data_IF_754408444149
#
_entry.id   IF_754408444149
#
_cell.length_a   1.000
_cell.length_b   1.000
_cell.length_c   1.000
_cell.angle_alpha   90.00
_cell.angle_beta   90.00
_cell.angle_gamma   90.00
#
_symmetry.space_group_name_H-M   'P 1'
#
loop_
_entity.id
_entity.type
_entity.pdbx_description
1 polymer ?
#
# COMPACT_ATOMS: atom_id res chain seq x y z
N UNK A 1 -131.88 -60.03 108.84
CA UNK A 1 -131.80 -58.31 108.19
C UNK A 1 -132.27 -57.95 106.92
N UNK A 2 -132.67 -58.88 105.94
CA UNK A 2 -133.46 -58.47 104.94
C UNK A 2 -135.14 -57.49 105.28
N UNK A 3 -135.41 -58.48 105.88
CA UNK A 3 -137.03 -58.23 106.25
C UNK A 3 -137.13 -57.26 107.44
N UNK A 4 -136.26 -57.04 108.54
CA UNK A 4 -135.80 -56.54 109.68
C UNK A 4 -135.69 -54.87 109.55
N UNK A 5 -134.89 -54.65 108.57
CA UNK A 5 -134.11 -53.50 108.19
C UNK A 5 -134.73 -52.75 106.74
N UNK A 6 -135.74 -53.23 106.08
CA UNK A 6 -136.33 -53.40 104.71
C UNK A 6 -135.15 -53.15 103.24
N UNK A 7 -134.57 -53.96 103.11
CA UNK A 7 -133.81 -54.34 102.10
C UNK A 7 -134.21 -55.20 101.09
N UNK A 8 -134.15 -53.70 99.62
CA UNK A 8 -134.75 -54.33 98.35
C UNK A 8 -133.61 -55.23 97.88
N UNK A 9 -132.78 -55.79 98.26
CA UNK A 9 -131.83 -56.30 97.54
C UNK A 9 -131.24 -57.63 97.44
N UNK A 10 -130.65 -57.96 96.74
CA UNK A 10 -130.32 -59.58 96.93
C UNK A 10 -128.75 -59.87 97.52
N UNK A 11 -128.12 -61.07 97.89
CA UNK A 11 -127.20 -61.44 98.70
C UNK A 11 -125.72 -60.95 97.96
N UNK A 12 -125.29 -60.82 97.02
CA UNK A 12 -124.34 -60.55 95.95
C UNK A 12 -124.46 -59.11 95.77
N UNK A 13 -125.80 -58.45 95.68
CA UNK A 13 -125.97 -57.00 95.71
C UNK A 13 -125.72 -56.28 96.94
N UNK A 14 -125.93 -57.14 98.38
CA UNK A 14 -125.46 -56.51 99.61
C UNK A 14 -123.87 -56.76 99.84
N UNK A 15 -123.17 -57.98 99.13
CA UNK A 15 -121.56 -57.80 99.46
C UNK A 15 -121.01 -56.83 98.92
N UNK A 16 -121.61 -56.08 97.81
CA UNK A 16 -121.29 -55.37 97.03
C UNK A 16 -121.44 -53.62 97.36
N UNK A 17 -123.28 -53.46 98.02
CA UNK A 17 -123.19 -52.31 98.73
C UNK A 17 -122.34 -52.39 100.41
N UNK A 18 -121.92 -53.62 100.86
CA UNK A 18 -120.76 -53.79 101.44
C UNK A 18 -119.59 -52.64 101.60
N UNK A 19 -119.24 -53.13 100.21
CA UNK A 19 -117.86 -52.90 99.81
C UNK A 19 -117.85 -51.38 99.39
N UNK A 20 -118.93 -50.67 98.40
CA UNK A 20 -119.17 -49.18 98.49
C UNK A 20 -119.02 -49.04 99.58
N UNK A 21 -119.88 -49.03 100.77
CA UNK A 21 -120.12 -48.21 102.26
C UNK A 21 -118.54 -48.69 102.84
N UNK A 22 -118.24 -49.45 102.37
CA UNK A 22 -116.77 -49.43 103.53
C UNK A 22 -115.71 -48.55 102.64
N UNK A 23 -115.49 -48.48 101.32
CA UNK A 23 -114.62 -47.42 100.42
C UNK A 23 -115.41 -46.31 100.55
N UNK A 24 -116.83 -45.58 100.83
CA UNK A 24 -117.25 -44.38 101.15
C UNK A 24 -116.52 -44.21 102.64
N UNK A 25 -116.60 -44.90 103.11
CA UNK A 25 -116.10 -44.65 104.97
C UNK A 25 -114.37 -44.37 104.64
N UNK A 26 -113.78 -45.47 104.19
CA UNK A 26 -112.02 -44.68 103.78
C UNK A 26 -112.19 -43.33 102.91
N UNK A 27 -112.93 -43.24 102.12
CA UNK A 27 -113.00 -41.25 101.80
C UNK A 27 -113.59 -40.75 102.01
N UNK A 28 -113.95 -41.03 104.04
CA UNK A 28 -114.42 -40.17 104.56
C UNK A 28 -115.92 -39.82 104.23
N UNK A 29 -116.64 -40.12 103.26
CA UNK A 29 -118.37 -39.70 103.47
C UNK A 29 -119.39 -40.29 104.21
N UNK A 30 -118.65 -41.64 104.65
CA UNK A 30 -120.09 -42.55 105.23
C UNK A 30 -118.88 -42.66 106.88
N UNK A 31 -120.08 -42.48 107.54
CA UNK A 31 -119.49 -43.20 109.08
C UNK A 31 -119.89 -44.46 109.24
N UNK A 32 -118.94 -45.13 110.33
CA UNK A 32 -119.21 -46.88 110.75
C UNK A 32 -119.02 -46.51 112.16
N UNK A 33 -119.81 -47.21 113.24
CA UNK A 33 -119.56 -47.25 114.42
C UNK A 33 -120.00 -48.40 115.08
N UNK A 34 -119.53 -49.45 115.87
CA UNK A 34 -119.69 -50.65 116.09
C UNK A 34 -120.37 -50.33 117.61
N UNK A 35 -121.42 -50.54 117.89
CA UNK A 35 -122.26 -50.92 119.20
C UNK A 35 -122.18 -52.22 119.48
N UNK A 36 -121.73 -52.13 120.99
CA UNK A 36 -121.40 -53.52 121.77
C UNK A 36 -122.67 -53.42 122.85
N UNK A 37 -123.30 -54.86 122.75
CA UNK A 37 -124.04 -55.21 123.89
C UNK A 37 -124.01 -56.34 124.49
N UNK A 38 -123.19 -56.83 125.72
CA UNK A 38 -123.84 -58.37 126.10
C UNK A 38 -122.63 -59.00 125.19
N UNK A 39 -123.83 -60.07 123.98
CA UNK A 39 -123.42 -60.96 123.46
C UNK A 39 -123.19 -60.60 121.95
N UNK A 40 -123.75 -59.16 121.58
CA UNK A 40 -123.56 -58.90 120.36
C UNK A 40 -123.58 -57.21 120.53
N UNK A 41 -122.07 -57.31 118.77
CA UNK A 41 -121.60 -56.13 118.60
C UNK A 41 -122.48 -55.89 116.96
N UNK A 42 -123.06 -54.60 116.96
CA UNK A 42 -123.86 -54.27 115.79
C UNK A 42 -123.05 -52.99 114.91
N UNK A 43 -122.65 -53.56 113.99
CA UNK A 43 -121.84 -52.29 113.08
C UNK A 43 -122.85 -52.30 112.37
N UNK A 44 -122.64 -50.20 112.59
CA UNK A 44 -123.53 -49.42 112.19
C UNK A 44 -123.19 -48.25 111.09
N UNK A 45 -123.47 -48.64 110.07
CA UNK A 45 -123.81 -47.51 108.88
C UNK A 45 -124.05 -46.39 108.78
N UNK A 46 -123.57 -45.13 108.98
CA UNK A 46 -124.72 -44.52 108.75
C UNK A 46 -123.91 -42.42 108.20
N UNK A 47 -124.33 -41.54 108.02
CA UNK A 47 -124.12 -40.81 107.15
C UNK A 47 -124.66 -39.51 108.66
N UNK A 48 -124.19 -38.53 108.37
CA UNK A 48 -123.97 -36.90 109.10
C UNK A 48 -124.85 -35.78 108.21
N UNK A 49 -126.30 -35.46 108.46
CA UNK A 49 -126.72 -34.76 108.33
C UNK A 49 -126.42 -33.18 108.95
N UNK A 50 -127.08 -32.25 108.73
CA UNK A 50 -127.14 -30.59 109.85
C UNK A 50 -128.02 -31.27 110.48
N UNK A 51 -129.43 -32.02 110.52
CA UNK A 51 -130.23 -32.34 111.11
C UNK A 51 -130.51 -33.42 111.91
N UNK A 52 -129.95 -34.58 111.17
CA UNK A 52 -129.89 -36.07 112.04
C UNK A 52 -128.89 -36.99 111.48
N UNK A 53 -128.53 -37.58 112.25
CA UNK A 53 -127.66 -38.82 111.44
C UNK A 53 -128.84 -40.20 110.85
N UNK A 54 -128.47 -40.02 109.66
CA UNK A 54 -129.47 -41.15 108.76
C UNK A 54 -128.31 -42.56 109.02
N UNK A 55 -128.94 -43.66 109.64
CA UNK A 55 -128.73 -45.29 109.11
C UNK A 55 -128.62 -45.52 108.32
N UNK A 56 -127.99 -46.22 107.43
CA UNK A 56 -127.86 -46.96 106.16
C UNK A 56 -128.44 -48.54 106.48
N UNK A 57 -127.36 -48.51 107.08
CA UNK A 57 -126.94 -50.70 107.37
C UNK A 57 -127.12 -50.79 108.97
N UNK A 58 -127.21 -51.57 109.22
CA UNK A 58 -126.93 -52.04 110.73
C UNK A 58 -126.49 -53.65 110.53
N UNK A 59 -125.14 -54.24 110.78
CA UNK A 59 -124.96 -55.41 110.66
C UNK A 59 -124.49 -56.21 111.77
N UNK A 60 -125.55 -56.89 112.56
CA UNK A 60 -125.11 -57.24 113.49
C UNK A 60 -124.10 -58.58 113.24
N UNK A 61 -122.77 -58.65 114.00
CA UNK A 61 -121.72 -59.38 114.49
C UNK A 61 -121.74 -59.90 115.56
N UNK A 62 -121.57 -61.50 115.74
CA UNK A 62 -120.98 -62.34 116.67
C UNK A 62 -119.87 -61.61 117.25
N UNK A 63 -119.61 -61.63 118.69
CA UNK A 63 -118.09 -61.44 119.41
C UNK A 63 -117.44 -62.80 119.27
N UNK A 64 -116.22 -62.07 118.76
CA UNK A 64 -114.89 -63.38 118.00
C UNK A 64 -114.54 -64.04 120.00
N UNK A 65 -114.49 -65.15 119.65
CA UNK A 65 -114.31 -65.86 120.69
C UNK A 65 -112.54 -65.97 120.82
N UNK A 66 -111.87 -66.41 121.53
CA UNK A 66 -110.47 -66.02 121.81
C UNK A 66 -109.87 -67.39 120.53
N UNK A 67 -110.80 -68.41 120.46
CA UNK A 67 -110.23 -69.76 119.17
C UNK A 67 -109.95 -68.28 118.36
N UNK A 68 -110.85 -68.23 117.35
CA UNK A 68 -111.13 -67.34 116.08
C UNK A 68 -109.98 -66.73 115.75
N UNK A 69 -109.87 -65.78 117.07
CA UNK A 69 -108.92 -64.74 117.02
C UNK A 69 -107.51 -65.20 117.10
N UNK A 70 -106.97 -66.37 117.79
CA UNK A 70 -105.97 -67.35 117.34
C UNK A 70 -105.55 -67.75 116.13
N UNK A 71 -106.61 -68.40 115.57
CA UNK A 71 -107.07 -69.23 114.18
C UNK A 71 -106.71 -67.92 113.37
N UNK A 72 -107.06 -66.35 113.36
CA UNK A 72 -106.66 -65.34 112.12
C UNK A 72 -105.15 -65.10 112.52
N UNK A 73 -104.95 -64.81 113.69
CA UNK A 73 -103.82 -64.67 114.04
C UNK A 73 -102.89 -65.31 113.66
N UNK A 74 -102.93 -66.76 114.05
CA UNK A 74 -102.01 -67.93 112.83
C UNK A 74 -102.04 -67.66 111.48
N UNK A 75 -103.20 -67.43 110.87
CA UNK A 75 -103.33 -67.04 109.50
C UNK A 75 -102.57 -66.17 108.82
N UNK A 76 -102.47 -64.65 109.56
CA UNK A 76 -101.77 -63.47 109.14
C UNK A 76 -100.40 -64.05 109.25
N UNK A 77 -99.89 -64.21 110.43
CA UNK A 77 -98.67 -64.90 110.89
C UNK A 77 -97.82 -65.16 109.61
N UNK A 78 -98.90 -66.70 109.67
CA UNK A 78 -98.33 -67.49 108.26
C UNK A 78 -98.22 -66.92 106.77
N UNK A 79 -99.39 -65.80 106.50
CA UNK A 79 -98.83 -64.76 105.08
C UNK A 79 -98.00 -64.58 104.82
N UNK A 80 -98.03 -64.07 106.29
CA UNK A 80 -96.30 -62.51 106.50
C UNK A 80 -94.82 -63.60 106.60
N UNK A 81 -95.05 -64.92 106.88
CA UNK A 81 -94.00 -65.46 106.64
C UNK A 81 -93.20 -65.83 105.65
N UNK A 82 -94.97 -66.57 105.01
CA UNK A 82 -94.30 -66.52 103.36
C UNK A 82 -93.85 -65.99 102.18
N UNK A 83 -94.13 -64.58 102.89
CA UNK A 83 -94.17 -63.03 102.18
C UNK A 83 -92.64 -62.98 102.35
N UNK A 84 -92.08 -63.10 103.10
CA UNK A 84 -90.33 -62.48 103.72
C UNK A 84 -89.93 -63.89 103.54
N UNK A 85 -90.27 -64.86 103.42
CA UNK A 85 -89.19 -66.11 102.64
C UNK A 85 -89.21 -65.60 101.20
N UNK A 86 -90.09 -65.57 100.38
CA UNK A 86 -90.10 -65.15 99.17
C UNK A 86 -89.22 -64.09 98.91
N UNK A 87 -89.24 -62.82 99.77
CA UNK A 87 -88.53 -62.03 100.03
C UNK A 87 -87.35 -62.11 99.83
N UNK A 88 -86.92 -62.86 101.15
CA UNK A 88 -85.49 -63.20 101.26
C UNK A 88 -84.86 -64.19 100.08
N UNK A 89 -85.62 -65.08 99.31
CA UNK A 89 -85.33 -65.92 98.40
C UNK A 89 -85.03 -64.96 97.50
N UNK A 90 -85.72 -63.73 97.05
CA UNK A 90 -85.72 -62.54 95.78
C UNK A 90 -84.51 -61.66 96.09
N UNK A 91 -84.10 -61.27 97.40
CA UNK A 91 -82.49 -60.58 97.82
C UNK A 91 -81.53 -61.29 97.40
N UNK A 92 -81.34 -62.77 98.02
CA UNK A 92 -79.95 -63.62 97.89
C UNK A 92 -80.22 -64.11 96.39
N UNK A 93 -81.07 -63.91 95.24
CA UNK A 93 -80.94 -63.87 93.92
C UNK A 93 -80.15 -62.47 93.24
N UNK A 94 -80.94 -61.91 93.42
CA UNK A 94 -80.58 -60.55 92.98
C UNK A 94 -78.89 -60.19 93.72
N UNK A 95 -78.72 -60.49 94.95
CA UNK A 95 -77.32 -60.53 95.28
C UNK A 95 -76.19 -61.30 94.66
N UNK A 96 -76.56 -62.72 94.21
CA UNK A 96 -75.85 -63.36 93.36
C UNK A 96 -75.56 -62.63 92.23
N UNK A 97 -76.51 -62.73 91.51
CA UNK A 97 -77.00 -61.65 90.23
C UNK A 97 -75.78 -60.81 90.23
N UNK A 98 -75.98 -59.75 90.86
CA UNK A 98 -75.17 -57.84 91.01
C UNK A 98 -73.86 -59.06 91.10
N UNK A 99 -73.24 -59.90 92.01
CA UNK A 99 -72.13 -60.47 92.28
C UNK A 99 -71.58 -60.99 91.04
N UNK A 100 -72.22 -61.76 89.62
CA UNK A 100 -71.59 -61.98 88.87
C UNK A 100 -71.37 -61.09 87.73
N UNK A 101 -72.31 -59.67 87.92
CA UNK A 101 -72.15 -58.86 86.98
C UNK A 101 -70.63 -57.88 87.60
N UNK A 102 -70.66 -57.18 88.85
CA UNK A 102 -69.62 -57.37 88.87
C UNK A 102 -68.09 -57.38 88.71
N UNK A 103 -68.04 -59.13 88.64
CA UNK A 103 -67.29 -60.35 88.32
C UNK A 103 -67.07 -59.56 86.46
N UNK A 104 -67.75 -59.44 86.21
CA UNK A 104 -67.97 -59.67 84.52
C UNK A 104 -67.26 -57.76 84.23
N UNK A 105 -67.48 -57.16 84.45
CA UNK A 105 -66.97 -55.90 85.00
C UNK A 105 -65.90 -55.70 84.67
N UNK A 106 -65.43 -56.44 86.24
CA UNK A 106 -63.87 -56.22 86.35
C UNK A 106 -63.06 -56.92 85.30
N UNK A 107 -63.43 -58.39 84.49
CA UNK A 107 -63.03 -58.73 83.11
C UNK A 107 -62.85 -57.88 82.26
N UNK A 108 -63.90 -57.22 81.66
CA UNK A 108 -64.21 -56.15 80.72
C UNK A 108 -62.82 -55.11 81.17
N UNK A 109 -62.68 -54.62 82.28
CA UNK A 109 -61.94 -53.79 82.44
C UNK A 109 -60.65 -53.88 82.34
N UNK A 110 -60.10 -54.74 82.74
CA UNK A 110 -59.08 -55.53 82.75
C UNK A 110 -58.33 -55.92 80.92
N UNK A 111 -59.53 -56.53 80.03
CA UNK A 111 -59.37 -56.65 78.93
C UNK A 111 -59.13 -55.24 78.28
N UNK A 112 -60.05 -54.26 78.53
CA UNK A 112 -59.61 -52.71 78.48
C UNK A 112 -58.37 -52.53 78.97
N UNK A 113 -57.91 -52.55 80.07
CA UNK A 113 -56.51 -51.75 80.21
C UNK A 113 -55.78 -52.77 79.30
N UNK A 114 -55.53 -54.08 79.03
CA UNK A 114 -54.65 -54.87 78.03
C UNK A 114 -54.65 -54.10 76.52
N UNK A 115 -55.30 -53.67 75.55
CA UNK A 115 -55.90 -53.39 74.65
C UNK A 115 -55.49 -51.72 74.83
N UNK A 116 -55.39 -50.93 75.77
CA UNK A 116 -54.79 -49.63 75.80
C UNK A 116 -53.72 -50.26 75.57
N UNK A 117 -52.92 -50.46 76.90
CA UNK A 117 -51.42 -51.23 76.86
C UNK A 117 -50.77 -51.34 75.44
N UNK A 118 -51.26 -51.96 74.68
CA UNK A 118 -51.13 -53.45 73.67
C UNK A 118 -50.86 -51.79 72.08
N UNK A 119 -51.95 -50.95 72.38
CA UNK A 119 -52.28 -49.80 71.50
C UNK A 119 -51.03 -48.97 71.59
N UNK A 120 -50.76 -48.79 72.63
CA UNK A 120 -49.73 -47.44 72.93
C UNK A 120 -48.21 -48.28 72.65
N UNK A 121 -48.42 -48.93 73.13
CA UNK A 121 -46.64 -50.13 72.81
C UNK A 121 -46.16 -50.11 71.05
N UNK A 122 -47.68 -50.30 70.51
CA UNK A 122 -47.79 -50.61 68.75
C UNK A 122 -48.05 -49.02 68.44
N UNK A 123 -48.16 -48.02 68.98
CA UNK A 123 -48.42 -46.88 68.39
C UNK A 123 -47.06 -46.09 68.54
N UNK A 124 -46.18 -45.91 69.92
CA UNK A 124 -44.80 -46.08 70.23
C UNK A 124 -43.68 -46.58 68.84
N UNK A 125 -44.22 -47.98 68.94
CA UNK A 125 -43.11 -48.62 68.21
C UNK A 125 -43.26 -48.43 66.12
N UNK A 126 -44.52 -47.83 66.22
CA UNK A 126 -44.41 -47.23 64.58
C UNK A 126 -43.73 -45.74 64.55
N UNK A 127 -44.43 -45.07 65.39
CA UNK A 127 -43.85 -43.88 65.55
C UNK A 127 -42.23 -44.08 65.39
N UNK A 128 -41.90 -44.49 65.95
CA UNK A 128 -40.56 -44.93 66.56
C UNK A 128 -39.71 -45.19 64.91
N UNK A 129 -40.28 -46.22 64.60
CA UNK A 129 -40.20 -47.01 63.05
C UNK A 129 -40.34 -45.41 61.77
N UNK A 130 -41.48 -45.44 62.04
CA UNK A 130 -41.34 -43.74 61.03
C UNK A 130 -40.32 -42.83 61.55
N UNK A 131 -40.18 -42.09 62.14
CA UNK A 131 -39.48 -41.27 62.61
C UNK A 131 -37.80 -41.53 62.20
N UNK A 132 -37.22 -42.71 62.13
CA UNK A 132 -35.91 -43.61 61.77
C UNK A 132 -36.10 -43.83 60.38
N UNK A 133 -37.06 -43.69 59.65
CA UNK A 133 -37.24 -44.15 58.16
C UNK A 133 -37.45 -42.70 57.51
N UNK A 134 -37.72 -41.64 58.13
CA UNK A 134 -37.23 -40.05 57.92
C UNK A 134 -36.11 -39.64 57.45
N UNK A 135 -35.52 -39.94 59.39
CA UNK A 135 -34.54 -39.50 59.20
C UNK A 135 -33.32 -39.86 57.96
N UNK A 136 -33.78 -41.50 57.75
CA UNK A 136 -32.68 -42.12 56.70
C UNK A 136 -32.91 -41.79 55.10
N UNK A 137 -34.40 -41.29 54.90
CA UNK A 137 -34.84 -40.11 53.85
C UNK A 137 -34.03 -39.27 53.78
N UNK A 138 -34.13 -38.31 55.16
CA UNK A 138 -33.43 -36.86 55.00
C UNK A 138 -32.20 -36.73 54.61
N UNK A 139 -31.33 -37.66 55.49
CA UNK A 139 -30.21 -38.51 55.68
C UNK A 139 -29.68 -38.42 54.04
N UNK A 140 -30.35 -39.42 53.55
CA UNK A 140 -29.70 -40.17 52.05
C UNK A 140 -30.29 -39.06 50.87
N UNK A 141 -31.42 -38.13 50.74
CA UNK A 141 -31.81 -37.58 49.91
C UNK A 141 -30.58 -36.13 50.53
N UNK A 142 -30.56 -35.52 51.37
CA UNK A 142 -29.09 -34.90 51.64
C UNK A 142 -27.79 -35.12 51.11
N UNK A 143 -27.40 -36.33 51.15
CA UNK A 143 -26.46 -36.81 50.59
C UNK A 143 -26.10 -36.86 49.21
N UNK A 144 -26.96 -37.04 48.15
CA UNK A 144 -27.59 -37.14 47.35
C UNK A 144 -27.42 -35.04 46.51
N UNK A 145 -28.31 -34.60 47.21
CA UNK A 145 -28.29 -33.02 46.76
C UNK A 145 -26.55 -32.50 46.96
N UNK A 146 -25.72 -32.98 48.02
CA UNK A 146 -24.58 -32.79 48.10
C UNK A 146 -23.50 -32.77 47.07
N UNK A 147 -23.71 -34.39 46.90
CA UNK A 147 -23.42 -34.67 45.49
C UNK A 147 -23.41 -34.76 43.86
N UNK A 148 -24.40 -33.54 44.01
CA UNK A 148 -24.80 -32.75 42.93
C UNK A 148 -24.87 -31.89 42.72
N UNK A 149 -24.47 -30.91 43.89
CA UNK A 149 -23.43 -29.71 44.04
C UNK A 149 -22.28 -29.49 43.47
N UNK A 150 -21.87 -30.76 44.07
CA UNK A 150 -20.40 -30.83 43.80
C UNK A 150 -19.88 -30.91 42.38
N UNK A 151 -21.13 -32.19 41.39
CA UNK A 151 -20.62 -32.21 40.31
C UNK A 151 -20.96 -30.97 39.50
N UNK A 152 -22.36 -30.18 39.71
CA UNK A 152 -22.50 -28.98 39.41
C UNK A 152 -21.12 -27.91 39.25
N UNK A 153 -20.40 -27.83 40.53
CA UNK A 153 -19.20 -27.25 41.00
C UNK A 153 -18.09 -27.32 39.92
N UNK A 154 -17.97 -28.58 39.85
CA UNK A 154 -16.67 -29.09 39.02
C UNK A 154 -17.15 -28.92 37.49
N UNK A 155 -18.55 -28.91 37.01
CA UNK A 155 -19.07 -28.67 35.61
C UNK A 155 -18.83 -26.79 35.53
N UNK A 156 -18.89 -26.23 36.08
CA UNK A 156 -18.84 -24.77 36.48
C UNK A 156 -17.45 -23.94 35.95
N UNK A 157 -16.76 -25.11 36.89
CA UNK A 157 -15.48 -24.95 36.69
C UNK A 157 -14.62 -25.06 35.06
N UNK A 158 -15.30 -26.26 34.77
CA UNK A 158 -14.87 -26.91 33.54
C UNK A 158 -15.44 -26.03 32.33
N UNK A 159 -16.35 -25.56 32.29
CA UNK A 159 -17.13 -24.57 31.62
C UNK A 159 -16.53 -23.21 31.58
N UNK A 160 -15.96 -22.78 32.75
CA UNK A 160 -15.06 -21.45 32.85
C UNK A 160 -13.82 -21.75 32.13
N UNK A 161 -12.79 -23.09 32.06
CA UNK A 161 -11.72 -23.01 31.89
C UNK A 161 -12.32 -22.86 30.08
N UNK A 162 -13.31 -23.75 29.26
CA UNK A 162 -13.06 -23.70 27.96
C UNK A 162 -13.34 -22.29 27.65
N UNK A 163 -14.47 -21.61 28.40
CA UNK A 163 -14.65 -20.60 27.76
C UNK A 163 -13.11 -19.35 28.10
N UNK A 164 -12.57 -19.48 28.68
CA UNK A 164 -10.93 -18.86 28.62
C UNK A 164 -10.07 -19.31 27.55
N UNK A 165 -10.32 -20.49 27.59
CA UNK A 165 -9.45 -21.15 26.07
C UNK A 165 -10.53 -20.23 25.08
N UNK A 166 -11.07 -20.59 24.63
CA UNK A 166 -12.23 -20.16 23.26
C UNK A 166 -11.64 -18.60 23.44
N UNK A 167 -11.73 -17.62 24.07
CA UNK A 167 -11.14 -16.74 24.01
C UNK A 167 -10.15 -16.54 23.79
N UNK A 168 -9.07 -17.22 23.95
CA UNK A 168 -7.38 -16.88 23.81
C UNK A 168 -7.54 -17.68 22.51
N UNK A 169 -7.86 -18.31 22.10
CA UNK A 169 -7.97 -18.87 20.66
C UNK A 169 -8.78 -17.86 19.81
N UNK A 170 -9.71 -17.11 20.33
CA UNK A 170 -10.13 -15.90 19.37
C UNK A 170 -9.09 -14.85 18.82
N UNK A 171 -8.74 -15.21 20.26
CA UNK A 171 -7.53 -13.22 20.02
C UNK A 171 -6.01 -13.91 19.72
N UNK A 172 -5.49 -15.16 19.30
CA UNK A 172 -4.66 -16.12 18.65
C UNK A 172 -5.19 -15.89 17.11
N UNK A 173 -6.04 -16.35 17.01
CA UNK A 173 -6.70 -16.29 15.54
C UNK A 173 -6.87 -15.14 15.16
N UNK A 174 -7.31 -13.79 15.74
CA UNK A 174 -7.67 -12.40 15.02
C UNK A 174 -6.13 -11.88 15.48
N UNK A 175 -4.81 -12.25 16.45
CA UNK A 175 -3.61 -11.53 15.71
C UNK A 175 -3.03 -12.47 14.10
N UNK A 176 -2.91 -13.64 14.55
CA UNK A 176 -2.49 -14.26 12.78
C UNK A 176 -3.26 -13.92 11.98
N UNK A 177 -4.59 -13.09 11.89
CA UNK A 177 -5.35 -12.76 10.47
C UNK A 177 -4.46 -11.75 10.33
N UNK A 178 -4.62 -10.51 11.22
CA UNK A 178 -3.68 -9.39 11.19
C UNK A 178 -2.66 -9.71 10.80
N UNK A 179 -1.30 -10.42 11.49
CA UNK A 179 -0.19 -10.65 10.66
C UNK A 179 -0.26 -11.47 8.94
N UNK A 180 -0.97 -12.31 8.70
CA UNK A 180 -1.29 -12.44 7.46
C UNK A 180 -1.75 -11.55 6.14
N UNK A 181 -2.50 -10.45 6.62
CA UNK A 181 -3.36 -8.99 6.15
C UNK A 181 -1.87 -8.03 6.03
N UNK A 182 -0.93 -7.96 6.93
CA UNK A 182 0.02 -7.24 6.84
C UNK A 182 1.16 -7.56 5.88
N UNK A 183 1.32 -9.24 6.02
CA UNK A 183 2.31 -9.42 5.15
C UNK A 183 1.88 -9.73 3.58
N UNK A 184 0.68 -9.85 3.58
CA UNK A 184 0.05 -9.59 2.22
C UNK A 184 -0.27 -8.24 1.70
N UNK A 185 0.21 -7.43 2.32
CA UNK A 185 -0.08 -5.76 1.77
C UNK A 185 1.60 -6.27 1.44
N UNK A 186 2.72 -6.30 2.27
CA UNK A 186 4.21 -6.05 2.01
C UNK A 186 4.35 -6.61 0.96
N UNK A 187 4.08 -8.21 0.54
CA UNK A 187 4.30 -8.88 -0.77
C UNK A 187 3.59 -8.19 -1.72
N UNK A 188 2.42 -7.21 -1.47
CA UNK A 188 1.88 -6.51 -2.65
C UNK A 188 2.75 -5.12 -2.80
N UNK A 189 3.45 -4.69 -1.87
CA UNK A 189 4.14 -3.72 -2.16
C UNK A 189 5.66 -3.88 -2.87
N UNK A 190 6.28 -5.21 -2.35
CA UNK A 190 7.22 -5.65 -2.84
C UNK A 190 6.95 -6.09 -4.61
N UNK A 191 5.98 -7.01 -4.74
CA UNK A 191 5.36 -7.29 -6.15
C UNK A 191 5.79 -5.67 -7.31
N UNK A 192 4.90 -4.49 -6.74
CA UNK A 192 5.01 -3.52 -7.25
C UNK A 192 6.48 -2.81 -7.55
N UNK A 193 7.32 -2.83 -6.75
CA UNK A 193 8.55 -2.45 -6.40
C UNK A 193 9.71 -3.03 -7.32
N UNK A 194 8.85 -4.74 -7.51
CA UNK A 194 9.63 -5.41 -8.66
C UNK A 194 9.74 -5.00 -9.86
N UNK A 195 8.30 -4.51 -10.13
CA UNK A 195 7.38 -4.40 -11.58
C UNK A 195 8.09 -2.87 -11.93
N UNK A 196 8.47 -2.15 -11.12
CA UNK A 196 9.05 -0.74 -11.43
C UNK A 196 10.44 -1.31 -11.52
N UNK A 197 11.22 -1.85 -10.81
CA UNK A 197 12.28 -2.54 -11.03
C UNK A 197 12.85 -3.15 -12.51
N UNK A 198 11.97 -3.82 -12.59
CA UNK A 198 11.88 -4.50 -13.95
C UNK A 198 11.72 -3.86 -15.41
N UNK A 199 10.60 -2.86 -15.40
CA UNK A 199 10.89 -1.78 -16.17
C UNK A 199 11.82 -0.55 -16.28
N UNK A 200 12.79 -0.18 -14.85
CA UNK A 200 13.52 0.47 -15.12
C UNK A 200 14.97 -0.18 -15.92
N UNK A 201 14.84 -1.47 -15.83
CA UNK A 201 15.79 -2.25 -16.43
C UNK A 201 15.82 -2.37 -17.81
N UNK A 202 14.47 -2.69 -18.32
CA UNK A 202 14.24 -2.46 -19.20
C UNK A 202 14.57 -0.93 -20.35
N UNK A 203 13.99 0.04 -19.64
CA UNK A 203 14.62 1.12 -19.69
C UNK A 203 16.20 1.61 -20.08
N UNK A 204 16.86 0.93 -19.16
CA UNK A 204 18.13 0.85 -19.21
C UNK A 204 18.93 0.00 -20.19
N UNK A 205 17.94 -1.31 -20.58
CA UNK A 205 18.21 -2.08 -21.59
C UNK A 205 18.23 -1.18 -23.02
N UNK A 206 17.32 -0.91 -23.06
CA UNK A 206 16.88 0.01 -24.48
C UNK A 206 18.13 1.16 -24.16
N UNK A 207 18.51 1.87 -23.44
CA UNK A 207 19.28 3.56 -23.38
C UNK A 207 21.16 2.27 -23.73
N UNK A 208 21.03 0.90 -23.06
CA UNK A 208 22.11 0.50 -23.58
C UNK A 208 22.42 0.47 -25.09
N UNK A 209 21.25 -0.68 -25.50
CA UNK A 209 21.60 -0.54 -27.15
C UNK A 209 21.81 0.77 -27.79
N UNK A 210 21.16 1.71 -27.49
CA UNK A 210 21.11 2.98 -28.29
C UNK A 210 22.78 3.51 -27.75
N UNK A 211 22.97 3.22 -27.12
CA UNK A 211 24.52 3.70 -27.21
C UNK A 211 25.38 2.95 -27.71
N UNK A 212 25.06 1.47 -27.67
CA UNK A 212 26.48 0.70 -28.44
C UNK A 212 26.13 0.92 -30.06
N UNK A 213 24.72 1.22 -30.73
CA UNK A 213 24.39 1.81 -31.77
C UNK A 213 25.57 2.79 -32.22
N UNK A 214 25.43 3.97 -31.03
CA UNK A 214 25.63 5.26 -31.29
C UNK A 214 27.36 4.81 -31.20
N UNK A 215 27.87 4.18 -30.60
CA UNK A 215 29.57 3.71 -30.22
C UNK A 215 29.49 3.42 -31.96
N UNK A 216 28.84 2.57 -32.31
CA UNK A 216 29.41 1.47 -33.56
C UNK A 216 29.40 3.02 -34.66
N UNK A 217 28.50 3.39 -35.10
CA UNK A 217 28.10 4.59 -35.81
C UNK A 217 29.11 5.54 -35.70
N UNK A 218 30.01 6.13 -34.59
CA UNK A 218 30.94 6.79 -34.15
C UNK A 218 31.88 6.55 -34.59
N UNK A 219 32.60 5.07 -34.47
CA UNK A 219 33.32 3.99 -35.16
C UNK A 219 33.52 4.18 -36.73
N UNK A 220 32.56 4.09 -37.51
CA UNK A 220 32.22 4.42 -38.72
C UNK A 220 33.01 5.45 -39.08
N UNK A 221 32.05 6.62 -38.52
CA UNK A 221 32.65 8.11 -39.33
C UNK A 221 33.98 8.00 -38.60
N UNK A 222 34.88 7.75 -37.60
CA UNK A 222 35.91 7.72 -37.55
C UNK A 222 36.52 7.03 -38.37
N UNK A 223 36.35 5.94 -38.91
CA UNK A 223 37.15 4.96 -40.23
C UNK A 223 36.81 5.61 -41.76
N UNK A 224 35.71 6.31 -41.65
CA UNK A 224 35.56 7.71 -43.18
C UNK A 224 36.57 8.70 -42.58
N UNK A 225 36.80 8.82 -41.94
CA UNK A 225 37.28 10.00 -41.36
C UNK A 225 39.22 9.63 -41.36
N UNK A 226 39.41 8.63 -41.36
CA UNK A 226 40.72 7.64 -41.25
C UNK A 226 40.67 7.30 -42.54
N UNK A 227 39.76 6.96 -43.70
CA UNK A 227 40.19 6.90 -45.26
C UNK A 227 40.25 8.16 -45.65
N UNK A 228 39.92 9.08 -45.19
CA UNK A 228 39.82 10.53 -46.13
C UNK A 228 41.04 11.80 -45.48
N UNK A 229 41.58 11.24 -44.19
CA UNK A 229 43.21 11.55 -43.92
C UNK A 229 44.00 10.79 -44.89
N UNK A 230 44.08 9.65 -44.74
CA UNK A 230 45.15 8.55 -45.77
C UNK A 230 44.73 9.40 -47.57
N UNK A 231 44.00 10.09 -47.89
CA UNK A 231 43.48 10.36 -49.24
C UNK A 231 44.06 11.95 -49.42
N UNK A 232 44.22 12.34 -48.31
CA UNK A 232 44.65 13.80 -47.86
C UNK A 232 46.19 13.74 -47.98
N UNK A 233 46.66 12.71 -47.15
CA UNK A 233 48.04 12.71 -46.91
C UNK A 233 48.80 12.17 -48.13
N UNK A 234 48.09 11.29 -48.94
CA UNK A 234 48.65 11.03 -50.42
C UNK A 234 48.37 12.62 -51.38
N UNK A 235 47.59 13.09 -51.35
CA UNK A 235 47.41 14.17 -51.85
C UNK A 235 48.60 15.21 -52.11
N UNK A 236 48.88 15.60 -50.48
CA UNK A 236 50.01 16.00 -49.87
C UNK A 236 51.77 15.79 -49.85
N UNK A 237 51.21 14.31 -50.31
CA UNK A 237 52.50 13.39 -50.71
C UNK A 237 52.91 14.05 -52.28
N UNK A 238 52.18 13.95 -53.36
CA UNK A 238 51.95 14.40 -54.29
C UNK A 238 52.39 15.83 -54.31
N UNK A 239 51.47 16.52 -53.61
CA UNK A 239 51.87 18.48 -54.04
C UNK A 239 53.35 18.23 -53.62
N UNK A 240 54.10 17.59 -52.63
CA UNK A 240 55.37 17.23 -52.37
C UNK A 240 56.62 17.78 -53.16
N UNK A 241 55.70 16.16 -53.77
CA UNK A 241 56.66 15.88 -55.21
C UNK A 241 56.90 16.65 -56.35
N UNK A 242 55.41 17.61 -56.26
CA UNK A 242 55.58 18.43 -57.33
C UNK A 242 56.12 19.43 -57.54
N UNK A 243 56.15 20.07 -55.76
CA UNK A 243 56.79 21.37 -55.46
C UNK A 243 58.43 21.04 -55.40
N UNK A 244 59.15 19.95 -55.10
CA UNK A 244 60.44 19.49 -55.39
C UNK A 244 60.96 19.24 -56.75
N UNK A 245 59.96 18.70 -57.48
CA UNK A 245 60.04 19.39 -59.21
C UNK A 245 60.55 20.66 -59.67
N UNK A 246 59.19 21.25 -59.42
CA UNK A 246 59.05 22.88 -59.18
C UNK A 246 60.84 23.72 -59.01
N UNK A 247 60.90 23.28 -58.05
CA UNK A 247 62.41 23.74 -57.30
C UNK A 247 63.88 23.06 -58.29
N UNK A 248 63.81 22.04 -58.66
CA UNK A 248 64.74 21.58 -59.97
C UNK A 248 64.81 22.80 -61.16
N UNK A 249 63.28 22.61 -61.52
CA UNK A 249 62.93 23.65 -62.45
C UNK A 249 63.27 24.95 -62.03
N UNK A 250 63.43 25.43 -61.29
CA UNK A 250 63.13 27.03 -60.61
C UNK A 250 65.23 27.08 -60.35
N UNK A 251 65.13 26.31 -60.30
CA UNK A 251 67.25 25.92 -59.96
C UNK A 251 68.00 25.97 -61.51
N UNK A 252 67.44 25.51 -61.90
CA UNK A 252 68.11 25.05 -63.87
C UNK A 252 67.58 26.21 -64.20
N UNK A 253 66.13 27.09 -64.28
CA UNK A 253 66.37 28.14 -64.64
C UNK A 253 66.76 29.58 -64.24
N UNK A 254 67.48 29.33 -63.06
CA UNK A 254 68.42 30.21 -62.24
C UNK A 254 69.86 30.25 -62.79
N UNK A 255 70.12 28.86 -62.96
CA UNK A 255 71.51 28.64 -63.74
C UNK A 255 71.51 29.14 -65.27
N UNK A 256 70.11 29.06 -66.15
CA UNK A 256 70.25 29.58 -67.17
C UNK A 256 70.07 31.31 -67.53
N UNK A 257 69.86 31.73 -66.36
CA UNK A 257 69.76 33.64 -66.48
C UNK A 257 71.10 33.79 -65.67
N UNK A 258 71.98 33.18 -64.99
CA UNK A 258 73.24 33.18 -65.12
C UNK A 258 74.00 33.66 -66.15
N UNK A 259 73.56 32.65 -66.87
CA UNK A 259 74.70 32.00 -67.91
C UNK A 259 74.27 33.16 -69.19
N UNK A 260 73.13 33.81 -69.03
CA UNK A 260 72.60 34.65 -70.01
C UNK A 260 73.19 36.39 -69.97
N UNK A 261 73.80 36.47 -68.82
CA UNK A 261 73.76 37.10 -67.59
C UNK A 261 75.47 37.63 -68.09
N UNK A 262 76.49 36.35 -68.05
CA UNK A 262 77.41 36.76 -68.30
C UNK A 262 77.50 36.78 -69.77
N UNK A 263 76.46 35.91 -70.70
CA UNK A 263 76.76 36.64 -72.05
C UNK A 263 76.08 37.94 -72.90
N UNK A 264 75.32 38.63 -71.73
CA UNK A 264 75.11 39.81 -71.75
C UNK A 264 76.15 40.70 -71.58
N UNK A 265 76.53 40.10 -70.60
CA UNK A 265 78.43 41.07 -69.92
C UNK A 265 79.33 40.95 -71.50
N UNK A 266 79.39 40.18 -71.80
CA UNK A 266 80.81 40.07 -73.02
C UNK A 266 80.10 40.65 -73.79
N UNK A 267 79.04 41.03 -74.44
CA UNK A 267 78.48 41.34 -75.75
C UNK A 267 78.55 43.07 -75.35
N UNK A 268 78.24 43.66 -73.85
CA UNK A 268 78.12 44.78 -73.87
C UNK A 268 79.77 44.98 -73.90
N UNK A 269 80.73 44.23 -73.31
CA UNK A 269 82.09 44.52 -73.28
C UNK A 269 82.93 44.48 -74.93
N UNK A 270 82.15 43.54 -75.80
CA UNK A 270 82.27 43.85 -77.18
C UNK A 270 81.78 45.41 -77.38
N UNK A 271 80.44 45.63 -77.66
CA UNK A 271 79.98 46.55 -77.91
C UNK A 271 80.74 48.14 -77.53
N UNK A 272 81.44 48.21 -76.11
CA UNK A 272 82.18 49.07 -75.89
C UNK A 272 83.56 49.32 -76.65
N UNK A 273 84.07 48.08 -76.63
CA UNK A 273 85.43 48.37 -77.39
C UNK A 273 85.32 48.66 -78.97
N UNK A 274 84.36 48.50 -79.15
CA UNK A 274 83.88 48.94 -80.95
C UNK A 274 83.00 50.04 -81.11
N UNK A 275 82.77 50.80 -80.04
CA UNK A 275 82.76 52.37 -79.69
C UNK A 275 83.90 52.96 -79.97
N UNK A 276 84.68 52.40 -78.87
CA UNK A 276 86.32 53.26 -78.31
C UNK A 276 86.94 53.31 -79.90
N UNK A 277 86.69 52.05 -81.36
CA UNK A 277 87.46 51.89 -82.44
C UNK A 277 86.72 53.11 -82.90
N UNK A 278 85.45 53.08 -83.24
CA UNK A 278 84.81 53.98 -84.16
C UNK A 278 85.53 55.50 -84.03
N UNK A 279 84.99 55.64 -82.58
CA UNK A 279 85.53 57.36 -81.91
C UNK A 279 87.35 57.37 -82.57
N UNK A 280 88.33 56.43 -82.03
CA UNK A 280 89.59 56.46 -82.60
C UNK A 280 89.54 57.00 -84.09
N UNK A 281 89.10 56.13 -85.20
CA UNK A 281 88.80 56.25 -86.71
C UNK A 281 87.95 57.63 -87.02
N UNK A 282 87.25 58.13 -86.53
CA UNK A 282 86.46 59.58 -87.04
C UNK A 282 87.99 60.68 -86.54
N UNK A 283 88.33 60.59 -85.27
CA UNK A 283 89.94 61.67 -85.32
C UNK A 283 90.58 61.73 -85.88
N UNK A 284 91.07 60.29 -86.47
CA UNK A 284 92.17 60.07 -87.77
C UNK A 284 91.70 60.78 -89.13
N UNK A 285 90.35 60.71 -89.25
CA UNK A 285 89.30 61.30 -90.33
C UNK A 285 89.39 62.82 -90.65
N UNK A 286 89.12 63.05 -89.19
CA UNK A 286 89.52 64.86 -89.19
C UNK A 286 90.39 65.21 -89.10
N UNK A 287 91.67 64.48 -88.86
CA UNK A 287 93.06 65.33 -88.96
C UNK A 287 93.56 64.94 -90.37
N UNK A 288 93.06 63.89 -90.74
CA UNK A 288 93.26 63.94 -92.36
C UNK A 288 92.72 65.23 -93.30
N UNK A 289 91.40 65.13 -93.17
CA UNK A 289 90.66 66.17 -93.84
C UNK A 289 91.10 67.44 -93.76
N UNK A 290 91.54 68.23 -92.78
CA UNK A 290 92.52 69.03 -92.28
C UNK A 290 93.53 69.81 -92.83
N UNK A 291 94.19 68.18 -92.95
CA UNK A 291 96.24 68.60 -93.69
C UNK A 291 95.52 68.31 -95.57
N UNK A 292 94.53 68.06 -96.08
CA UNK A 292 94.08 67.75 -97.55
C UNK A 292 93.32 69.22 -97.76
N UNK A 293 93.13 69.75 -97.24
CA UNK A 293 92.57 71.45 -96.97
C UNK A 293 93.56 72.24 -96.92
N UNK A 294 95.02 72.29 -96.29
CA UNK A 294 96.26 73.00 -96.41
C UNK A 294 96.69 72.73 -97.59
N UNK A 295 96.40 71.61 -97.78
CA UNK A 295 97.59 71.15 -99.42
C UNK A 295 96.78 71.83 -100.65
N UNK A 296 95.49 72.08 -100.83
CA UNK A 296 94.55 72.06 -101.79
C UNK A 296 95.21 74.01 -101.39
N UNK A 297 95.17 74.47 -100.32
CA UNK A 297 95.41 76.05 -100.29
C UNK A 297 96.67 76.78 -101.17
N UNK A 298 98.03 75.04 -100.60
CA UNK A 298 99.44 75.80 -101.00
C UNK A 298 99.09 75.47 -102.60
N UNK A 299 98.63 74.32 -103.37
CA UNK A 299 98.78 74.01 -104.49
C UNK A 299 97.67 75.53 -105.34
N UNK A 300 97.12 75.80 -104.83
CA UNK A 300 96.53 76.82 -105.45
C UNK A 300 97.20 78.65 -105.82
N UNK A 301 97.87 78.58 -104.75
CA UNK A 301 98.56 79.66 -104.64
C UNK A 301 99.88 79.58 -105.12
N UNK A 302 100.61 78.35 -105.53
CA UNK A 302 101.78 78.19 -106.62
C UNK A 302 101.19 77.97 -108.08
N UNK A 303 100.04 77.86 -108.28
CA UNK A 303 99.42 77.99 -109.69
C UNK A 303 99.36 79.33 -110.15
N UNK A 304 98.71 79.95 -109.10
CA UNK A 304 98.61 81.70 -109.49
C UNK A 304 100.12 82.12 -109.72
N UNK A 305 101.26 82.19 -108.85
CA UNK A 305 102.61 82.52 -108.91
C UNK A 305 103.08 81.88 -110.16
N UNK A 306 102.69 80.71 -110.87
CA UNK A 306 103.37 80.30 -112.03
C UNK A 306 102.79 81.11 -113.23
N UNK A 307 101.30 81.55 -113.45
CA UNK A 307 100.59 81.83 -114.14
C UNK A 307 100.87 83.62 -114.43
N UNK A 308 101.42 84.09 -113.39
CA UNK A 308 102.36 85.69 -113.44
C UNK A 308 103.22 85.64 -113.82
N UNK A 309 104.03 84.43 -113.07
CA UNK A 309 105.85 84.26 -114.05
C UNK A 309 105.53 83.99 -115.82
N UNK A 310 104.50 83.16 -115.75
CA UNK A 310 104.30 82.77 -117.34
C UNK A 310 104.05 84.13 -118.55
N UNK A 311 103.27 85.04 -117.76
CA UNK A 311 102.55 86.25 -118.26
C UNK A 311 104.36 87.47 -118.12
N UNK A 312 104.89 87.57 -117.57
CA UNK A 312 106.40 88.50 -117.44
C UNK A 312 107.63 88.18 -118.55
N UNK A 313 107.54 86.63 -118.27
CA UNK A 313 108.62 86.09 -119.31
C UNK A 313 108.29 86.24 -120.63
N UNK A 314 107.45 86.25 -121.06
CA UNK A 314 106.28 86.77 -122.30
C UNK A 314 106.80 88.10 -122.54
N UNK A 315 106.72 89.18 -122.12
CA UNK A 315 106.97 90.28 -122.39
C UNK A 315 108.26 90.46 -122.65
N UNK A 316 109.13 90.23 -121.24
CA UNK A 316 110.56 90.51 -121.73
C UNK A 316 110.93 90.16 -123.04
N UNK A 317 110.37 88.61 -123.62
CA UNK A 317 111.22 88.05 -124.41
C UNK A 317 110.87 88.74 -125.95
N UNK A 318 109.57 89.21 -125.92
CA UNK A 318 109.28 90.08 -126.69
C UNK A 318 109.77 91.22 -127.28
N UNK A 319 110.31 92.01 -126.19
CA UNK A 319 111.10 93.38 -126.41
C UNK A 319 112.11 92.62 -127.01
N UNK A 320 112.78 91.98 -126.00
CA UNK A 320 114.20 90.80 -127.02
C UNK A 320 114.50 91.52 -128.13
N UNK A 321 113.28 90.37 -128.49
CA UNK A 321 113.10 90.00 -130.47
C UNK A 321 113.14 91.37 -131.04
N UNK A 322 112.16 91.96 -130.48
CA UNK A 322 112.33 93.17 -131.36
C UNK A 322 113.04 94.49 -131.59
N UNK A 323 114.07 94.42 -130.48
CA UNK A 323 115.48 94.62 -130.35
C UNK A 323 116.48 94.48 -131.53
N UNK A 324 116.73 93.16 -131.47
CA UNK A 324 117.61 92.29 -131.89
C UNK A 324 117.12 92.39 -133.49
N UNK A 325 115.94 92.04 -133.91
CA UNK A 325 115.71 92.42 -135.26
C UNK A 325 115.48 93.58 -136.03
N UNK A 326 115.28 94.91 -135.42
CA UNK A 326 116.13 96.52 -135.27
C UNK A 326 117.13 96.11 -135.37
N UNK A 327 118.49 95.53 -134.64
CA UNK A 327 119.61 95.65 -135.39
C UNK A 327 119.57 94.69 -136.52
N UNK A 328 119.07 93.52 -136.32
CA UNK A 328 119.55 92.76 -137.74
C UNK A 328 119.00 93.62 -139.46
N UNK A 329 118.34 94.54 -138.72
CA UNK A 329 117.74 95.13 -140.21
C UNK A 329 118.65 96.16 -140.57
N UNK A 330 119.68 96.70 -139.31
CA UNK A 330 120.40 97.70 -139.63
C UNK A 330 121.45 97.12 -140.18
N UNK A 331 121.62 95.85 -139.75
CA UNK A 331 123.35 94.90 -140.39
C UNK A 331 122.84 94.66 -142.06
N UNK A 332 121.38 94.71 -142.19
CA UNK A 332 120.99 94.81 -143.96
C UNK A 332 121.44 95.69 -144.62
N UNK A 333 121.24 96.96 -143.69
CA UNK A 333 121.83 97.97 -144.45
C UNK A 333 123.03 98.32 -144.53
N UNK A 334 124.10 97.97 -143.86
CA UNK A 334 125.64 98.56 -143.73
C UNK A 334 126.47 97.27 -144.14
N UNK A 335 125.55 95.50 -144.23
CA UNK A 335 126.30 94.81 -145.74
C UNK A 335 125.81 94.88 -147.41
N UNK A 336 124.57 95.69 -147.44
CA UNK A 336 124.07 96.00 -148.68
C UNK A 336 125.11 97.49 -149.01
N UNK A 337 125.82 98.22 -147.88
CA UNK A 337 126.66 99.24 -148.54
C UNK A 337 128.12 98.32 -148.71
N UNK A 338 128.52 97.25 -147.95
CA UNK A 338 129.75 97.16 -148.05
C UNK A 338 130.30 95.99 -149.77
N UNK A 339 129.19 95.16 -149.89
CA UNK A 339 129.32 94.67 -151.33
C UNK A 339 128.80 94.71 -152.25
N UNK A 340 127.92 96.33 -152.17
CA UNK A 340 128.10 97.62 -153.61
C UNK A 340 129.07 97.97 -153.54
N UNK A 341 130.48 97.93 -152.40
CA UNK A 341 131.83 98.36 -152.43
C UNK A 341 132.67 97.02 -153.04
N UNK A 342 132.36 95.67 -152.69
CA UNK A 342 133.24 94.60 -153.48
C UNK A 342 133.01 94.33 -154.50
N UNK A 343 131.80 94.53 -155.17
CA UNK A 343 131.21 94.88 -156.44
C UNK A 343 132.25 96.25 -157.38
N UNK A 344 132.86 96.66 -156.75
CA UNK A 344 133.67 97.65 -156.87
C UNK A 344 135.42 97.41 -156.97
N UNK A 345 135.72 96.78 -156.36
CA UNK A 345 137.14 96.26 -155.81
C UNK A 345 137.45 95.11 -156.50
N UNK A 346 136.87 94.61 -156.89
CA UNK A 346 137.46 92.72 -157.56
C UNK A 346 137.55 93.69 -159.43
N UNK A 347 136.30 94.03 -160.20
CA UNK A 347 136.85 94.55 -160.92
C UNK A 347 138.01 96.08 -160.76
N UNK A 348 138.72 95.93 -160.23
CA UNK A 348 139.90 96.67 -159.78
C UNK A 348 141.02 95.31 -159.81
N UNK A 349 141.15 94.46 -159.74
CA UNK A 349 142.26 93.08 -159.91
C UNK A 349 141.87 92.38 -161.50
N UNK A 350 141.52 93.23 -161.80
CA UNK A 350 141.49 93.39 -163.34
C UNK A 350 142.63 93.31 -164.01
N UNK A 351 143.81 93.77 -163.38
CA UNK A 351 145.11 94.55 -164.33
C UNK A 351 146.56 94.29 -163.61
N UNK A 352 146.87 93.38 -162.95
CA UNK A 352 147.81 93.63 -162.45
C UNK A 352 148.88 92.44 -162.25
N UNK A 353 148.58 90.91 -162.66
CA UNK A 353 149.35 90.05 -162.89
C UNK A 353 149.30 89.27 -163.94
N UNK A 354 149.53 89.88 -165.24
CA UNK A 354 149.50 89.69 -166.88
C UNK A 354 150.95 89.66 -166.78
N UNK A 355 151.87 89.13 -166.24
CA UNK A 355 153.21 89.04 -165.99
C UNK A 355 154.09 87.87 -165.04
N UNK A 356 154.95 87.37 -166.46
CA UNK A 356 155.95 86.70 -166.01
C UNK A 356 156.30 85.26 -165.13
N UNK A 357 155.96 84.43 -165.81
CA UNK A 357 157.23 83.63 -166.11
C UNK A 357 157.88 83.22 -165.22
N UNK A 358 158.38 81.86 -164.92
CA UNK A 358 159.28 80.84 -165.11
C UNK A 358 160.29 80.76 -163.63
N UNK A 359 161.27 79.55 -163.92
CA UNK A 359 161.29 78.62 -164.06
C UNK A 359 161.99 77.60 -163.07
N UNK A 360 161.96 75.84 -164.02
CA UNK A 360 162.96 74.75 -163.45
C UNK A 360 162.15 74.27 -162.22
N UNK A 361 161.77 73.15 -162.08
CA UNK A 361 162.11 71.68 -163.21
C UNK A 361 160.81 70.67 -163.37
#
# INVERSE_FOLDING_TARGET
MKTSQSLDINFDEFKYNILDMLQQYDRKEMFLKCLVSADICTLVFYGKSKIKSIVYLTVDLHMTNQKEIYEELIVALNNLQESNDRLKKQVTNLKKSTSEKDRQIQAMNSEISQLNDHFYTSFKQIEGAFNSNLENITKNTRCKVDASEQKLTRLLSSVNLVKKETVLKAESSNSLMKLVENLRMENSGQASAINELKHENGELRHAKYNLEKNAEDLRRMMDQKKCANMELQRKNDEFRSDLEKASVVIAQKKSSIEELKKDLVQANQLLVNYNKHCDSLSKQLEEQTLSLNEKDRVINDLVNEYEQYKLVYNEDKHEKLNADLMVANRTIDELEQKLRKANKINMLLTEKVKSNANPFN
#
